data_IF_048764297041
#
_entry.id   IF_048764297041
#
_cell.length_a   1.000
_cell.length_b   1.000
_cell.length_c   1.000
_cell.angle_alpha   90.00
_cell.angle_beta   90.00
_cell.angle_gamma   90.00
#
_symmetry.space_group_name_H-M   'P 1'
#
loop_
_entity.id
_entity.type
_entity.pdbx_description
1 polymer ?
#
# COMPACT_ATOMS: atom_id res chain seq x y z
N UNK A 1 39.00 79.95 -22.13
CA UNK A 1 39.34 78.34 -22.18
C UNK A 1 38.93 77.39 -21.21
N UNK A 2 37.78 77.47 -20.84
CA UNK A 2 36.92 76.44 -19.93
C UNK A 2 36.53 74.82 -20.36
N UNK A 3 37.61 74.17 -19.47
CA UNK A 3 37.22 72.95 -19.64
C UNK A 3 35.78 72.08 -18.82
N UNK A 4 34.83 71.67 -19.39
CA UNK A 4 33.82 71.33 -18.96
C UNK A 4 34.15 69.82 -18.75
N UNK A 5 34.31 69.32 -17.40
CA UNK A 5 34.51 67.78 -17.05
C UNK A 5 33.12 67.28 -16.94
N UNK A 6 33.02 66.22 -17.78
CA UNK A 6 31.75 66.01 -17.59
C UNK A 6 31.89 64.27 -17.01
N UNK A 7 30.58 64.42 -15.92
CA UNK A 7 30.57 63.20 -14.85
C UNK A 7 29.79 61.99 -15.81
N UNK A 8 29.92 60.76 -15.95
CA UNK A 8 29.30 59.42 -16.64
C UNK A 8 28.72 58.96 -15.12
N UNK A 9 27.73 59.41 -15.03
CA UNK A 9 26.99 58.39 -13.77
C UNK A 9 26.34 57.11 -14.20
N UNK A 10 27.04 55.81 -13.85
CA UNK A 10 26.72 54.58 -13.88
C UNK A 10 25.93 54.20 -13.38
N UNK A 11 24.53 54.01 -14.04
CA UNK A 11 23.28 53.30 -13.08
C UNK A 11 23.54 51.72 -13.08
N UNK A 12 24.13 51.46 -11.99
CA UNK A 12 23.92 50.18 -11.91
C UNK A 12 22.26 49.76 -11.73
N UNK A 13 21.76 49.11 -12.54
CA UNK A 13 20.09 48.38 -12.98
C UNK A 13 20.80 47.02 -11.98
N UNK A 14 19.80 47.24 -10.55
CA UNK A 14 19.93 46.34 -10.05
C UNK A 14 18.66 45.09 -10.17
N UNK A 15 19.08 44.21 -10.44
CA UNK A 15 17.98 43.15 -11.23
C UNK A 15 17.44 42.62 -9.85
N UNK A 16 16.10 42.27 -9.93
CA UNK A 16 15.84 41.72 -8.85
C UNK A 16 15.93 40.02 -8.93
N UNK A 17 16.50 40.19 -7.85
CA UNK A 17 16.36 38.52 -7.54
C UNK A 17 14.73 37.85 -7.42
N UNK A 18 14.48 37.50 -8.22
CA UNK A 18 13.20 36.57 -8.50
C UNK A 18 13.26 35.81 -7.36
N UNK A 19 12.49 36.04 -6.02
CA UNK A 19 12.05 35.28 -4.93
C UNK A 19 11.41 33.97 -5.43
N UNK A 20 12.13 33.20 -6.03
CA UNK A 20 11.44 31.64 -5.96
C UNK A 20 10.41 31.44 -5.13
N UNK A 21 9.29 31.17 -5.82
CA UNK A 21 7.86 30.73 -4.79
C UNK A 21 8.34 29.63 -4.20
N UNK A 22 8.16 29.20 -2.79
CA UNK A 22 8.50 27.84 -2.21
C UNK A 22 7.16 26.79 -3.13
N UNK A 23 7.70 25.89 -2.96
CA UNK A 23 6.77 24.93 -4.10
C UNK A 23 5.62 24.46 -2.72
N UNK A 24 4.54 24.05 -3.40
CA UNK A 24 2.88 23.98 -2.32
C UNK A 24 3.73 23.02 -1.21
N UNK A 25 3.54 23.09 -0.09
CA UNK A 25 3.63 22.45 0.59
C UNK A 25 4.99 22.50 1.47
N UNK A 26 5.87 23.51 1.06
CA UNK A 26 7.32 23.50 1.58
C UNK A 26 7.45 25.05 1.96
N UNK A 27 7.94 25.07 3.30
CA UNK A 27 8.14 26.16 4.29
C UNK A 27 9.93 25.97 4.84
N UNK A 28 9.79 27.37 5.10
CA UNK A 28 11.46 27.57 5.97
C UNK A 28 11.83 25.99 7.00
N UNK A 29 10.69 25.99 7.24
CA UNK A 29 10.98 24.93 8.76
C UNK A 29 10.24 23.49 8.30
N UNK A 30 9.29 23.43 7.57
CA UNK A 30 8.11 22.46 7.50
C UNK A 30 8.32 22.12 6.06
N UNK A 31 8.23 20.67 5.81
CA UNK A 31 7.63 19.74 4.22
C UNK A 31 5.68 18.95 4.59
N UNK A 32 5.11 19.59 4.37
CA UNK A 32 3.52 18.53 4.30
C UNK A 32 3.50 17.95 3.78
N UNK A 33 3.61 16.22 4.47
CA UNK A 33 3.10 15.40 3.58
C UNK A 33 1.46 14.98 3.76
N UNK A 34 0.59 14.58 2.86
CA UNK A 34 -0.48 13.93 2.99
C UNK A 34 -0.96 12.53 2.96
N UNK A 35 -1.97 11.65 3.37
CA UNK A 35 -2.24 10.77 3.06
C UNK A 35 -4.26 10.44 3.59
N UNK A 36 -4.38 9.42 2.62
CA UNK A 36 -5.68 9.15 2.68
C UNK A 36 -5.53 7.64 2.62
N UNK A 37 -6.39 7.65 4.35
CA UNK A 37 -6.06 5.91 5.03
C UNK A 37 -7.72 5.35 5.85
N UNK A 38 -7.57 4.45 5.25
CA UNK A 38 -9.55 4.17 6.44
C UNK A 38 -8.53 3.81 7.96
N UNK A 39 -9.13 4.97 8.42
CA UNK A 39 -8.49 4.91 9.50
C UNK A 39 -9.96 4.30 10.49
N UNK A 40 -10.81 3.94 10.55
CA UNK A 40 -11.75 4.04 11.09
C UNK A 40 -12.83 2.39 10.41
N UNK A 41 -13.08 1.36 11.27
CA UNK A 41 -13.73 0.36 10.59
C UNK A 41 -13.55 -0.65 10.79
N UNK A 42 -13.68 -1.80 10.43
CA UNK A 42 -12.60 -2.42 10.37
C UNK A 42 -11.68 -2.63 8.91
N UNK A 43 -11.41 -1.97 8.21
CA UNK A 43 -10.19 -1.79 7.49
C UNK A 43 -9.48 -0.57 8.00
N UNK A 44 -9.65 -0.45 9.22
CA UNK A 44 -8.65 0.21 9.74
C UNK A 44 -7.66 -0.46 10.50
N UNK A 45 -7.43 -1.69 10.61
CA UNK A 45 -6.02 -2.29 10.63
C UNK A 45 -5.18 -2.39 9.70
N UNK A 46 -5.84 -2.01 8.60
CA UNK A 46 -4.74 -1.49 7.43
C UNK A 46 -4.18 -0.38 7.38
N UNK A 47 -5.06 0.99 7.70
CA UNK A 47 -4.93 2.08 7.28
C UNK A 47 -4.45 2.58 8.50
N UNK A 48 -4.58 2.40 9.79
CA UNK A 48 -3.82 2.45 11.26
C UNK A 48 -2.15 2.06 10.83
N UNK A 49 -2.35 0.68 10.46
CA UNK A 49 -0.61 0.39 10.27
C UNK A 49 0.03 0.78 9.45
N UNK A 50 -0.53 1.75 8.59
CA UNK A 50 0.20 1.82 7.16
C UNK A 50 0.55 3.35 7.42
N UNK A 51 0.29 4.21 8.09
CA UNK A 51 0.11 5.22 8.68
C UNK A 51 1.22 5.41 9.87
N UNK A 52 1.03 4.69 10.95
CA UNK A 52 1.91 4.21 11.69
C UNK A 52 3.49 4.08 11.07
N UNK A 53 3.54 3.37 9.74
CA UNK A 53 4.70 3.10 9.31
C UNK A 53 4.79 4.03 8.19
N UNK A 54 4.37 5.02 7.83
CA UNK A 54 4.61 6.88 6.98
C UNK A 54 5.38 7.44 8.46
N UNK A 55 4.92 7.95 9.37
CA UNK A 55 5.17 8.31 10.51
C UNK A 55 6.32 7.44 11.05
N UNK A 56 6.85 6.78 11.10
CA UNK A 56 8.04 5.76 11.88
C UNK A 56 9.21 6.14 10.28
N UNK A 57 9.38 6.51 9.19
CA UNK A 57 9.75 6.76 7.74
C UNK A 57 10.24 8.33 8.36
N UNK A 58 9.42 9.38 8.29
CA UNK A 58 9.34 10.37 9.01
C UNK A 58 9.89 10.88 9.88
N UNK A 59 9.96 9.95 11.03
CA UNK A 59 10.69 10.49 12.85
C UNK A 59 12.36 9.82 12.23
N UNK A 60 12.70 8.67 11.54
CA UNK A 60 13.92 8.89 11.30
C UNK A 60 14.14 9.43 10.81
N UNK A 61 14.13 10.84 9.90
CA UNK A 61 14.74 11.53 9.22
C UNK A 61 14.24 12.60 9.84
N UNK A 62 13.25 13.00 10.83
CA UNK A 62 12.96 14.30 11.58
C UNK A 62 14.52 14.34 12.65
N UNK A 63 14.36 13.02 12.96
CA UNK A 63 15.76 12.99 13.90
C UNK A 63 16.78 13.20 13.27
N UNK A 64 17.02 13.10 12.17
CA UNK A 64 18.34 13.37 11.74
C UNK A 64 18.81 15.30 11.30
N UNK A 65 17.56 15.82 11.65
CA UNK A 65 17.34 17.35 10.94
C UNK A 65 16.39 17.93 9.81
N UNK A 66 15.91 16.54 9.45
CA UNK A 66 14.78 16.86 8.33
C UNK A 66 15.40 16.33 6.73
N UNK A 67 14.97 17.17 5.99
CA UNK A 67 15.13 17.37 4.70
C UNK A 67 15.45 18.79 4.47
N UNK A 68 17.21 19.09 3.97
CA UNK A 68 17.67 20.72 4.11
C UNK A 68 17.09 21.55 5.46
N UNK A 69 17.16 20.49 6.49
CA UNK A 69 16.95 21.42 8.06
C UNK A 69 15.67 21.74 7.82
N UNK A 70 14.12 21.26 7.03
CA UNK A 70 13.01 21.31 7.04
C UNK A 70 12.23 19.61 7.67
N UNK A 71 11.97 19.75 8.58
CA UNK A 71 10.44 18.46 9.72
C UNK A 71 9.89 18.22 8.62
N UNK A 72 9.85 17.04 8.33
CA UNK A 72 8.20 16.30 7.69
C UNK A 72 7.26 16.53 8.53
N UNK A 73 5.74 17.14 8.30
CA UNK A 73 4.53 17.18 8.81
C UNK A 73 3.94 16.12 8.01
N UNK A 74 2.61 15.02 8.61
CA UNK A 74 1.64 14.37 8.09
C UNK A 74 -0.12 14.98 8.64
N UNK A 75 -0.43 14.99 7.47
CA UNK A 75 -1.69 15.18 7.69
C UNK A 75 -2.98 13.78 6.89
N UNK A 76 -2.96 13.52 7.77
CA UNK A 76 -4.29 12.04 7.65
C UNK A 76 -5.41 11.93 7.83
N UNK A 77 -5.89 12.25 6.75
CA UNK A 77 -7.51 11.82 6.74
C UNK A 77 -8.51 10.36 6.93
N UNK A 78 -9.01 10.61 7.32
CA UNK A 78 -10.31 9.44 7.46
C UNK A 78 -11.27 8.72 6.42
N UNK A 79 -10.91 8.11 5.60
CA UNK A 79 -11.77 7.75 4.59
C UNK A 79 -13.29 7.00 4.78
N UNK A 80 -13.14 6.06 6.10
CA UNK A 80 -13.46 4.85 6.19
C UNK A 80 -14.21 4.09 5.50
N UNK A 81 -12.97 4.00 4.12
CA UNK A 81 -12.94 2.99 3.47
C UNK A 81 -14.41 3.28 2.28
N UNK A 82 -14.44 4.56 2.24
CA UNK A 82 -15.92 5.13 1.67
C UNK A 82 -15.43 5.66 0.27
N UNK A 83 -15.53 5.63 -0.69
CA UNK A 83 -15.17 6.62 -1.91
C UNK A 83 -15.40 7.82 -2.36
N UNK A 84 -16.65 8.21 -2.04
CA UNK A 84 -16.87 9.89 -1.71
C UNK A 84 -15.95 10.61 -0.53
N UNK A 85 -15.68 9.99 0.22
CA UNK A 85 -15.06 10.92 1.46
C UNK A 85 -13.44 10.70 1.11
N UNK A 86 -12.42 9.69 0.60
CA UNK A 86 -11.65 9.17 -0.39
C UNK A 86 -11.62 10.71 -1.29
N UNK A 87 -12.39 11.47 -2.29
CA UNK A 87 -12.37 12.40 -3.00
C UNK A 87 -12.40 13.39 -2.29
N UNK A 88 -13.17 13.85 -1.25
CA UNK A 88 -13.57 14.90 -0.33
C UNK A 88 -12.02 15.03 0.28
N UNK A 89 -11.49 14.35 0.91
CA UNK A 89 -10.11 14.48 1.92
C UNK A 89 -9.00 14.48 0.52
N UNK A 90 -8.77 14.56 -0.75
CA UNK A 90 -7.92 14.39 -1.48
C UNK A 90 -8.17 15.83 -1.70
N UNK A 91 -9.30 16.18 -2.07
CA UNK A 91 -9.92 17.74 -2.73
C UNK A 91 -9.11 18.71 -1.33
N UNK A 92 -9.13 18.21 -0.24
CA UNK A 92 -9.21 19.24 0.96
C UNK A 92 -7.45 19.17 1.00
N UNK A 93 -6.95 17.70 0.92
CA UNK A 93 -5.44 17.87 0.96
C UNK A 93 -4.46 18.85 0.17
N UNK A 94 -4.87 18.49 -1.23
CA UNK A 94 -4.06 19.17 -2.46
C UNK A 94 -4.84 20.53 -2.18
N UNK A 95 -5.88 20.74 -2.82
CA UNK A 95 -6.77 22.58 -2.88
C UNK A 95 -6.47 23.34 -1.57
N UNK A 96 -6.87 22.92 -0.06
CA UNK A 96 -6.48 23.85 0.93
C UNK A 96 -5.41 23.52 2.03
N UNK A 97 -5.24 22.56 2.41
CA UNK A 97 -4.18 21.73 3.18
C UNK A 97 -2.98 22.39 2.44
N UNK A 98 -2.79 22.01 0.89
CA UNK A 98 -1.43 22.08 0.44
C UNK A 98 -0.55 21.78 0.25
N UNK A 99 -0.59 19.84 0.92
CA UNK A 99 0.48 19.14 0.87
C UNK A 99 1.59 19.29 -0.26
N UNK A 100 2.37 18.95 0.07
CA UNK A 100 3.84 18.46 -0.85
C UNK A 100 3.36 17.10 -1.80
N UNK A 101 3.37 16.46 -0.85
CA UNK A 101 3.31 14.92 -1.66
C UNK A 101 2.13 14.29 -0.92
N UNK A 102 1.67 13.11 -1.40
CA UNK A 102 0.83 12.12 -1.26
C UNK A 102 1.56 10.82 -0.86
N UNK A 103 1.22 10.41 0.44
CA UNK A 103 1.77 9.11 0.77
C UNK A 103 1.37 7.89 0.44
N UNK A 104 -0.25 7.94 0.56
CA UNK A 104 -1.61 6.93 -0.31
C UNK A 104 -2.73 7.82 -0.31
N UNK A 105 -3.22 6.63 -1.30
CA UNK A 105 -4.42 6.90 -1.74
C UNK A 105 -5.79 5.87 -1.07
N UNK A 106 -5.70 5.55 -0.31
CA UNK A 106 -6.46 4.43 0.38
C UNK A 106 -6.63 2.94 -0.73
N UNK A 107 -7.39 2.36 -0.61
CA UNK A 107 -7.63 1.26 -1.51
C UNK A 107 -7.79 1.14 -2.89
N UNK A 108 -8.13 -0.01 -3.43
CA UNK A 108 -8.20 -0.09 -4.46
C UNK A 108 -9.00 0.54 -5.81
N UNK A 109 -10.18 0.53 -5.65
CA UNK A 109 -11.76 1.27 -6.15
C UNK A 109 -11.21 3.26 -5.05
N UNK A 110 -10.74 3.52 -4.28
CA UNK A 110 -10.54 4.87 -3.91
C UNK A 110 -9.22 5.20 -4.95
N UNK A 111 -8.05 4.52 -5.10
CA UNK A 111 -6.95 4.88 -5.85
C UNK A 111 -7.23 5.35 -7.04
N UNK A 112 -7.80 4.70 -7.89
CA UNK A 112 -8.94 4.31 -9.33
C UNK A 112 -9.80 5.55 -8.82
N UNK A 113 -10.74 6.46 -8.19
CA UNK A 113 -11.39 6.99 -8.28
C UNK A 113 -10.57 8.47 -8.05
N UNK A 114 -9.89 8.83 -7.39
CA UNK A 114 -8.27 9.62 -7.14
C UNK A 114 -7.42 9.92 -8.36
N UNK A 115 -7.84 8.80 -9.16
CA UNK A 115 -6.46 9.39 -10.76
C UNK A 115 -6.86 10.40 -11.19
N UNK A 116 -7.88 11.00 -11.63
CA UNK A 116 -8.32 12.26 -12.34
C UNK A 116 -8.03 13.49 -11.55
N UNK A 117 -8.16 13.53 -10.15
CA UNK A 117 -7.45 14.41 -9.47
C UNK A 117 -6.22 14.86 -9.28
N UNK A 118 -5.34 13.63 -8.82
CA UNK A 118 -3.99 13.50 -8.88
C UNK A 118 -3.36 14.09 -9.44
N UNK A 119 -3.69 12.97 -11.05
CA UNK A 119 -2.82 13.85 -11.85
C UNK A 119 -3.09 15.41 -12.67
N UNK A 120 -4.36 15.62 -12.37
CA UNK A 120 -4.82 17.14 -12.52
C UNK A 120 -3.94 17.95 -11.92
N UNK A 121 -3.66 17.70 -10.51
CA UNK A 121 -2.89 17.98 -9.66
C UNK A 121 -1.58 18.51 -9.66
N UNK A 122 -0.86 17.24 -10.73
CA UNK A 122 0.70 16.75 -10.91
C UNK A 122 1.35 16.46 -9.43
N UNK A 123 0.99 16.61 -8.51
CA UNK A 123 1.24 16.60 -7.16
C UNK A 123 2.24 14.91 -7.41
N UNK A 124 3.24 14.92 -6.57
CA UNK A 124 3.81 13.51 -6.36
C UNK A 124 2.78 12.89 -5.36
N UNK A 125 2.42 11.01 -5.70
CA UNK A 125 1.76 10.64 -5.00
C UNK A 125 2.25 9.33 -5.08
N UNK A 126 2.50 8.38 -3.62
CA UNK A 126 3.09 6.74 -3.53
C UNK A 126 1.62 6.43 -3.75
N UNK A 127 1.23 5.20 -4.13
CA UNK A 127 0.42 3.84 -4.22
C UNK A 127 0.76 2.65 -3.55
N UNK A 128 1.40 2.67 -2.42
CA UNK A 128 1.49 1.49 -1.82
C UNK A 128 0.55 0.17 -1.38
N UNK A 129 -0.89 0.72 -1.49
CA UNK A 129 -2.13 0.20 -1.52
C UNK A 129 -2.80 -0.29 -2.44
N UNK A 130 -3.66 -1.11 -2.78
CA UNK A 130 -4.58 -1.16 -4.34
C UNK A 130 -3.74 -1.41 -5.65
N UNK A 131 -2.90 -1.95 -5.97
CA UNK A 131 -1.30 -1.91 -7.14
C UNK A 131 -2.38 -2.33 -8.41
N UNK A 132 -3.44 -1.19 -9.19
CA UNK A 132 -4.06 -1.80 -10.14
C UNK A 132 -3.57 -1.16 -11.48
N UNK A 133 -3.39 -1.76 -12.46
CA UNK A 133 -3.17 -1.66 -13.85
C UNK A 133 -3.26 0.16 -14.54
N UNK A 134 -4.40 -0.04 -13.68
CA UNK A 134 -4.73 1.99 -14.50
C UNK A 134 -4.18 2.72 -13.71
N UNK A 135 -3.23 2.59 -12.52
CA UNK A 135 -2.30 3.59 -11.28
C UNK A 135 -1.06 3.80 -12.59
N UNK A 136 -0.64 3.14 -13.21
CA UNK A 136 0.54 2.55 -13.68
C UNK A 136 0.82 2.22 -15.58
N UNK A 137 -0.30 2.10 -15.89
CA UNK A 137 -0.53 1.62 -17.26
C UNK A 137 -2.13 2.22 -17.80
N UNK A 138 -1.49 3.62 -18.70
CA UNK A 138 -0.07 3.68 -18.92
C UNK A 138 0.59 4.40 -18.22
N UNK A 139 1.89 4.96 -18.41
CA UNK A 139 2.34 5.62 -17.26
C UNK A 139 1.95 6.73 -16.86
N UNK A 140 2.03 7.59 -15.05
CA UNK A 140 1.17 8.39 -15.08
C UNK A 140 2.55 9.35 -14.74
N UNK A 141 2.13 10.41 -14.80
CA UNK A 141 4.05 11.74 -14.64
C UNK A 141 4.04 11.55 -13.38
N UNK A 142 3.10 11.35 -12.30
CA UNK A 142 2.94 11.84 -10.88
C UNK A 142 2.86 10.49 -9.94
N UNK A 143 2.20 9.36 -10.21
CA UNK A 143 1.42 8.69 -9.80
C UNK A 143 2.85 7.56 -9.63
N UNK A 144 2.96 7.31 -8.21
CA UNK A 144 4.01 5.83 -8.38
C UNK A 144 3.36 4.66 -7.47
N UNK A 145 3.73 3.52 -8.08
CA UNK A 145 2.79 2.21 -7.37
C UNK A 145 3.79 1.47 -6.81
N UNK A 146 3.69 0.92 -5.80
CA UNK A 146 4.50 -0.24 -4.87
C UNK A 146 4.09 -1.42 -4.67
N UNK A 147 4.99 -2.27 -4.81
CA UNK A 147 4.33 -3.64 -4.39
C UNK A 147 4.04 -4.95 -5.38
N UNK A 148 3.38 -5.69 -5.75
CA UNK A 148 2.57 -6.43 -6.63
C UNK A 148 1.71 -6.48 -7.12
N UNK A 149 1.44 -6.50 -8.04
CA UNK A 149 -0.34 -6.61 -8.26
C UNK A 149 -1.44 -7.89 -8.07
N UNK A 150 -2.04 -7.58 -7.97
CA UNK A 150 -3.44 -8.74 -7.12
C UNK A 150 -3.58 -9.65 -8.10
N UNK A 151 -3.24 -9.57 -9.48
CA UNK A 151 -3.70 -10.75 -10.34
C UNK A 151 -2.32 -11.67 -10.47
N UNK A 152 -0.95 -10.93 -10.23
CA UNK A 152 0.25 -11.68 -10.38
C UNK A 152 -0.09 -12.60 -8.62
N UNK A 153 -0.26 -11.99 -7.89
CA UNK A 153 -0.13 -12.25 -6.45
C UNK A 153 -1.29 -13.85 -6.54
N UNK A 154 -2.38 -13.19 -7.05
CA UNK A 154 -3.54 -14.65 -6.69
C UNK A 154 -3.32 -15.63 -7.77
N UNK A 155 -2.64 -15.52 -8.68
CA UNK A 155 -1.78 -16.65 -10.19
C UNK A 155 -1.07 -17.02 -9.32
N UNK A 156 0.34 -16.84 -8.91
CA UNK A 156 0.99 -17.40 -8.06
C UNK A 156 0.11 -18.51 -7.27
N UNK A 157 -0.37 -17.59 -5.71
CA UNK A 157 -1.18 -18.37 -4.88
C UNK A 157 -1.89 -19.92 -5.47
N UNK A 158 -2.64 -19.40 -7.28
CA UNK A 158 -3.68 -20.25 -7.41
C UNK A 158 -2.75 -21.64 -8.16
N UNK A 159 -1.57 -21.42 -8.73
CA UNK A 159 -0.98 -22.35 -9.22
C UNK A 159 0.07 -23.18 -8.11
N UNK A 160 0.64 -22.28 -6.82
CA UNK A 160 0.95 -23.35 -5.86
C UNK A 160 -0.38 -24.01 -5.00
N UNK A 161 -1.40 -23.47 -5.09
CA UNK A 161 -2.39 -24.53 -4.53
C UNK A 161 -2.75 -25.54 -5.57
N UNK A 162 -2.89 -25.61 -6.55
CA UNK A 162 -3.29 -26.61 -7.70
C UNK A 162 -2.15 -27.53 -7.75
N UNK A 163 -0.82 -27.12 -8.13
CA UNK A 163 -0.01 -28.10 -8.03
C UNK A 163 0.08 -29.09 -6.22
N UNK A 164 -0.20 -28.12 -5.19
CA UNK A 164 0.06 -28.71 -3.66
C UNK A 164 -1.08 -29.89 -3.64
N UNK A 165 -2.36 -28.96 -4.14
CA UNK A 165 -3.49 -30.02 -4.00
C UNK A 165 -4.43 -30.58 -5.44
N UNK A 166 -3.89 -31.29 -6.27
CA UNK A 166 -4.24 -31.68 -7.25
C UNK A 166 -5.47 -32.56 -7.02
N UNK A 167 -6.54 -31.96 -8.09
CA UNK A 167 -7.87 -32.65 -8.61
C UNK A 167 -8.64 -32.49 -7.26
N UNK A 168 -8.60 -31.53 -6.58
CA UNK A 168 -9.29 -30.88 -5.46
C UNK A 168 -10.30 -29.73 -6.09
N UNK A 169 -11.40 -30.37 -5.52
CA UNK A 169 -12.93 -29.44 -6.14
C UNK A 169 -12.57 -27.77 -5.60
N UNK A 170 -12.71 -26.67 -6.21
CA UNK A 170 -12.32 -25.56 -5.76
C UNK A 170 -13.61 -24.71 -5.36
N UNK A 171 -13.60 -23.99 -4.63
CA UNK A 171 -14.66 -22.57 -4.31
C UNK A 171 -13.99 -21.53 -4.39
N UNK A 172 -14.58 -20.38 -4.85
CA UNK A 172 -13.93 -19.20 -4.92
C UNK A 172 -15.07 -18.06 -4.84
N UNK A 173 -14.49 -17.42 -3.36
CA UNK A 173 -15.60 -16.45 -2.98
C UNK A 173 -15.02 -14.83 -3.02
N UNK A 174 -15.58 -14.01 -3.81
CA UNK A 174 -14.50 -12.86 -4.15
C UNK A 174 -15.76 -11.70 -3.81
N UNK A 175 -15.04 -10.34 -3.97
CA UNK A 175 -15.69 -8.96 -3.73
C UNK A 175 -15.68 -8.59 -4.77
N UNK A 176 -17.20 -8.17 -4.94
CA UNK A 176 -17.66 -7.71 -6.51
C UNK A 176 -17.15 -6.30 -6.27
N UNK A 177 -15.92 -5.63 -6.24
CA UNK A 177 -15.22 -4.86 -6.78
C UNK A 177 -13.78 -4.82 -8.11
N UNK A 178 -13.15 -3.62 -8.07
CA UNK A 178 -11.82 -4.06 -8.29
C UNK A 178 -11.03 -4.68 -7.96
N UNK A 179 -10.71 -5.03 -7.16
CA UNK A 179 -9.37 -6.01 -6.26
C UNK A 179 -10.40 -7.02 -6.45
N UNK A 180 -11.67 -7.62 -6.29
CA UNK A 180 -11.71 -8.97 -6.77
C UNK A 180 -11.98 -9.65 -7.64
N UNK A 181 -12.66 -8.50 -9.10
CA UNK A 181 -11.88 -8.69 -10.20
C UNK A 181 -10.58 -9.19 -10.53
N UNK A 182 -9.89 -8.27 -10.17
CA UNK A 182 -8.19 -8.13 -10.21
C UNK A 182 -7.67 -9.94 -9.55
N UNK A 183 -8.28 -10.28 -8.24
CA UNK A 183 -7.94 -11.53 -8.01
C UNK A 183 -8.46 -12.72 -9.08
N UNK A 184 -9.41 -12.49 -9.49
CA UNK A 184 -10.38 -13.46 -10.30
C UNK A 184 -9.58 -13.70 -11.78
N UNK A 185 -8.48 -12.61 -12.11
CA UNK A 185 -8.13 -12.51 -13.32
C UNK A 185 -7.02 -13.41 -13.19
N UNK A 186 -6.31 -12.89 -11.84
CA UNK A 186 -5.06 -14.03 -11.36
C UNK A 186 -5.61 -15.64 -11.50
N UNK A 187 -7.01 -15.82 -11.04
CA UNK A 187 -7.08 -17.21 -10.77
C UNK A 187 -7.23 -18.28 -12.17
N UNK A 188 -7.74 -17.31 -13.05
CA UNK A 188 -8.21 -17.11 -14.48
C UNK A 188 -6.88 -17.65 -15.42
N UNK A 189 -5.68 -16.84 -14.92
CA UNK A 189 -4.27 -17.07 -15.58
C UNK A 189 -3.98 -18.21 -15.27
N UNK A 190 -4.16 -18.57 -13.71
CA UNK A 190 -3.65 -19.98 -13.84
C UNK A 190 -4.23 -21.00 -13.91
N UNK A 191 -5.70 -20.88 -14.03
CA UNK A 191 -6.22 -22.01 -15.11
C UNK A 191 -5.91 -22.51 -16.46
N UNK A 192 -5.42 -21.60 -16.78
CA UNK A 192 -4.58 -21.55 -18.28
C UNK A 192 -3.23 -22.60 -18.13
N UNK A 193 -2.53 -22.55 -17.36
CA UNK A 193 -1.41 -23.71 -16.69
C UNK A 193 -1.74 -24.98 -15.64
N UNK A 194 -2.51 -25.02 -14.90
CA UNK A 194 -3.06 -26.02 -14.10
C UNK A 194 -4.08 -26.15 -14.16
N UNK A 195 -4.75 -27.38 -13.64
CA UNK A 195 -6.12 -27.97 -13.91
C UNK A 195 -6.62 -27.70 -12.33
N UNK A 196 -7.43 -26.53 -12.73
CA UNK A 196 -8.16 -26.26 -11.30
C UNK A 196 -9.97 -26.41 -11.67
N UNK A 197 -10.40 -27.74 -10.58
CA UNK A 197 -11.77 -28.02 -10.81
C UNK A 197 -12.49 -26.97 -9.92
N UNK A 198 -13.24 -26.21 -10.69
CA UNK A 198 -13.96 -25.09 -9.52
C UNK A 198 -15.61 -25.81 -9.98
N UNK A 199 -15.63 -25.69 -8.37
CA UNK A 199 -17.06 -26.53 -8.17
C UNK A 199 -18.25 -25.24 -8.14
N UNK A 200 -17.50 -24.12 -6.93
CA UNK A 200 -18.44 -23.38 -6.70
C UNK A 200 -18.04 -21.82 -6.90
N UNK A 201 -18.31 -20.95 -7.43
CA UNK A 201 -17.79 -19.67 -7.79
C UNK A 201 -18.79 -18.70 -7.91
N UNK A 202 -18.45 -17.24 -6.65
CA UNK A 202 -19.94 -16.40 -6.65
C UNK A 202 -18.91 -15.09 -6.21
N UNK A 203 -19.51 -13.98 -6.10
CA UNK A 203 -19.03 -12.71 -5.69
C UNK A 203 -19.95 -12.10 -4.66
N UNK A 204 -19.35 -11.14 -3.68
CA UNK A 204 -20.29 -10.38 -2.38
C UNK A 204 -20.15 -8.90 -3.05
N UNK A 205 -21.32 -8.36 -1.83
CA UNK A 205 -20.86 -6.97 -1.98
C UNK A 205 -20.00 -6.79 -0.67
N UNK A 206 -19.58 -5.34 -1.15
CA UNK A 206 -18.18 -4.54 -0.04
C UNK A 206 -19.05 -4.54 1.20
N UNK A 207 -18.34 -5.14 2.44
CA UNK A 207 -19.05 -4.94 3.72
C UNK A 207 -20.26 -5.73 3.91
N UNK A 208 -20.02 -6.49 3.37
CA UNK A 208 -21.04 -8.00 3.31
C UNK A 208 -20.77 -8.90 4.84
N UNK A 209 -21.68 -8.88 5.65
CA UNK A 209 -21.69 -9.99 7.13
C UNK A 209 -21.72 -10.81 7.27
N UNK A 210 -22.82 -11.55 6.59
CA UNK A 210 -23.25 -12.61 6.93
C UNK A 210 -23.06 -13.68 5.50
N UNK A 211 -21.83 -14.65 5.61
CA UNK A 211 -21.96 -15.53 4.21
C UNK A 211 -22.56 -16.85 4.88
N UNK A 212 -23.38 -16.82 5.04
CA UNK A 212 -24.02 -18.44 5.65
C UNK A 212 -24.59 -19.24 4.27
N UNK A 213 -25.31 -18.46 3.54
CA UNK A 213 -25.54 -18.91 2.38
C UNK A 213 -24.55 -19.58 1.23
N UNK A 214 -23.57 -18.27 0.98
CA UNK A 214 -22.06 -19.09 0.57
C UNK A 214 -21.38 -20.31 1.26
N UNK A 215 -21.57 -20.05 1.89
CA UNK A 215 -20.67 -21.14 2.90
C UNK A 215 -21.75 -22.54 3.24
N UNK A 216 -22.98 -22.43 2.98
CA UNK A 216 -23.74 -23.81 3.02
C UNK A 216 -23.38 -24.44 1.43
N UNK A 217 -23.76 -23.53 0.20
CA UNK A 217 -23.10 -24.23 -1.11
C UNK A 217 -21.55 -24.42 -1.12
N UNK A 218 -20.78 -23.93 -0.79
CA UNK A 218 -19.24 -24.28 -0.30
C UNK A 218 -19.34 -25.94 0.07
N UNK A 219 -20.37 -26.17 1.35
CA UNK A 219 -20.64 -27.94 1.56
C UNK A 219 -21.12 -28.66 0.89
N UNK A 220 -22.15 -28.23 0.29
CA UNK A 220 -23.24 -28.91 -0.56
C UNK A 220 -22.32 -29.17 -2.36
N UNK A 221 -21.70 -28.44 -2.38
CA UNK A 221 -20.60 -28.48 -3.65
C UNK A 221 -19.55 -29.30 -3.13
N UNK A 222 -19.17 -29.48 -2.06
CA UNK A 222 -17.95 -30.33 -1.70
C UNK A 222 -16.89 -29.88 -1.93
N UNK A 223 -16.80 -28.57 -1.82
CA UNK A 223 -15.90 -28.05 -1.72
C UNK A 223 -14.43 -28.17 -0.95
N UNK A 224 -13.54 -28.54 -1.14
CA UNK A 224 -11.99 -28.94 -0.99
C UNK A 224 -10.99 -27.96 -0.47
N UNK A 225 -10.58 -26.95 -1.36
CA UNK A 225 -10.06 -25.63 -1.53
C UNK A 225 -10.71 -24.75 -1.98
N UNK A 226 -11.00 -23.59 -0.61
CA UNK A 226 -11.60 -22.43 -0.86
C UNK A 226 -10.74 -20.94 -1.12
N UNK A 227 -10.87 -20.67 -1.94
CA UNK A 227 -10.18 -19.43 -1.98
C UNK A 227 -11.61 -18.17 -1.53
N UNK A 228 -10.94 -17.07 -0.38
CA UNK A 228 -11.60 -16.34 0.59
C UNK A 228 -11.10 -15.38 0.37
N UNK A 229 -11.33 -14.42 -0.55
CA UNK A 229 -11.27 -13.50 -1.89
C UNK A 229 -11.58 -12.29 -0.37
N UNK A 230 -11.26 -12.33 0.97
CA UNK A 230 -11.97 -11.10 1.61
C UNK A 230 -10.85 -10.30 1.71
N UNK A 231 -11.44 -9.19 2.89
CA UNK A 231 -10.53 -8.69 3.37
C UNK A 231 -9.87 -8.64 4.43
N UNK A 232 -10.58 -7.92 5.82
CA UNK A 232 -10.91 -8.71 7.42
C UNK A 232 -11.99 -8.91 7.76
N UNK A 233 -12.78 -8.35 7.68
CA UNK A 233 -14.27 -8.91 8.62
C UNK A 233 -14.46 -10.25 7.68
N UNK A 234 -14.56 -10.25 6.52
CA UNK A 234 -15.53 -11.04 5.02
C UNK A 234 -14.64 -12.66 5.62
N UNK A 235 -12.83 -12.63 5.49
CA UNK A 235 -12.24 -13.66 5.45
C UNK A 235 -12.82 -13.91 7.15
N UNK A 236 -12.89 -13.47 8.07
CA UNK A 236 -13.12 -13.56 9.78
C UNK A 236 -14.31 -14.39 9.65
N UNK A 237 -15.42 -14.08 8.87
CA UNK A 237 -16.35 -14.61 8.66
C UNK A 237 -16.56 -15.90 7.84
N UNK A 238 -16.22 -16.10 6.94
CA UNK A 238 -16.40 -17.03 6.00
C UNK A 238 -15.40 -18.09 6.97
N UNK A 239 -14.79 -18.00 7.55
CA UNK A 239 -13.57 -18.84 7.96
C UNK A 239 -14.32 -19.64 9.72
N UNK A 240 -15.15 -18.69 10.05
CA UNK A 240 -16.43 -18.92 11.24
C UNK A 240 -16.98 -19.67 10.93
N UNK A 241 -17.66 -19.65 9.48
CA UNK A 241 -18.99 -20.39 9.13
C UNK A 241 -18.90 -21.89 8.67
N UNK A 242 -17.57 -21.36 8.07
CA UNK A 242 -16.87 -22.58 7.57
C UNK A 242 -16.77 -23.77 8.99
N UNK A 243 -16.25 -23.25 10.10
CA UNK A 243 -16.44 -24.15 11.34
C UNK A 243 -17.72 -24.60 11.88
N UNK A 244 -18.30 -23.56 12.09
CA UNK A 244 -19.82 -23.89 12.37
C UNK A 244 -20.59 -24.88 11.22
N UNK A 245 -20.71 -24.65 10.09
CA UNK A 245 -21.24 -25.83 9.55
C UNK A 245 -20.37 -26.98 9.55
N UNK A 246 -19.38 -27.39 9.87
CA UNK A 246 -18.38 -28.79 10.22
C UNK A 246 -17.75 -28.86 8.94
N UNK A 247 -17.34 -28.15 8.28
CA UNK A 247 -16.61 -28.20 7.08
C UNK A 247 -15.10 -27.45 7.02
N UNK A 248 -14.48 -28.39 6.78
CA UNK A 248 -12.50 -28.14 6.84
C UNK A 248 -11.82 -27.96 5.35
N UNK A 249 -12.56 -27.47 4.11
CA UNK A 249 -11.65 -27.36 3.17
C UNK A 249 -10.20 -26.66 3.63
N UNK A 250 -9.10 -26.75 2.72
CA UNK A 250 -8.29 -25.84 2.50
C UNK A 250 -8.12 -24.53 2.23
N UNK A 251 -8.43 -23.74 3.26
CA UNK A 251 -8.84 -22.13 2.58
C UNK A 251 -6.94 -21.56 2.44
N UNK A 252 -7.58 -20.43 1.31
CA UNK A 252 -6.69 -19.50 1.02
C UNK A 252 -6.79 -18.28 1.04
N UNK A 253 -6.13 -17.16 1.72
CA UNK A 253 -6.41 -15.98 1.46
C UNK A 253 -6.06 -14.58 0.79
N UNK A 254 -6.21 -13.97 0.91
CA UNK A 254 -4.78 -13.15 0.42
C UNK A 254 -4.76 -11.42 0.92
N UNK A 255 -3.36 -11.01 0.66
CA UNK A 255 -2.51 -10.44 2.06
C UNK A 255 -2.88 -9.20 2.17
N UNK A 256 -4.57 -9.15 2.27
CA UNK A 256 -4.99 -8.07 3.37
C UNK A 256 -5.37 -8.56 4.56
N UNK A 257 -5.81 -9.91 4.40
CA UNK A 257 -5.96 -10.75 5.69
C UNK A 257 -4.78 -11.12 6.41
N UNK A 258 -3.48 -11.12 5.67
CA UNK A 258 -2.45 -11.14 6.71
C UNK A 258 -2.13 -10.46 7.52
N UNK A 259 -2.80 -9.95 8.41
CA UNK A 259 -2.47 -9.46 10.21
C UNK A 259 -2.76 -10.45 11.00
N UNK A 260 -2.31 -10.02 12.15
CA UNK A 260 -1.88 -11.27 13.43
C UNK A 260 -3.59 -11.17 13.98
N UNK A 261 -4.46 -9.83 13.82
CA UNK A 261 -5.55 -9.43 14.57
C UNK A 261 -6.72 -10.57 13.81
N UNK A 262 -6.80 -11.15 12.41
CA UNK A 262 -7.48 -11.96 11.65
C UNK A 262 -7.41 -12.92 12.21
N UNK A 263 -6.08 -13.85 12.72
CA UNK A 263 -5.98 -14.95 12.93
C UNK A 263 -6.68 -15.42 14.44
N UNK A 264 -6.42 -13.74 15.34
CA UNK A 264 -6.53 -13.90 16.38
C UNK A 264 -8.27 -14.04 16.18
N UNK A 265 -9.23 -13.00 15.66
CA UNK A 265 -10.10 -13.40 15.86
C UNK A 265 -10.70 -13.92 15.16
N UNK A 266 -10.40 -14.93 14.20
CA UNK A 266 -10.99 -16.14 14.16
C UNK A 266 -10.69 -17.63 15.09
N UNK A 267 -9.31 -17.12 15.49
CA UNK A 267 -9.51 -18.34 16.78
C UNK A 267 -8.43 -19.69 16.38
N UNK A 268 -8.65 -21.18 16.81
CA UNK A 268 -7.58 -21.93 16.11
C UNK A 268 -7.83 -22.15 14.41
N UNK A 269 -8.92 -22.50 14.12
CA UNK A 269 -9.39 -22.01 12.60
C UNK A 269 -8.64 -21.45 11.78
N UNK A 270 -8.14 -20.99 11.83
CA UNK A 270 -7.47 -19.87 10.87
C UNK A 270 -5.48 -21.18 11.06
N UNK A 271 -5.55 -21.73 12.24
CA UNK A 271 -4.48 -22.53 11.53
C UNK A 271 -3.90 -23.23 10.20
N UNK A 272 -2.95 -23.37 9.42
CA UNK A 272 -3.11 -23.63 8.18
C UNK A 272 -3.99 -22.96 6.96
N UNK A 273 -4.20 -21.78 7.13
CA UNK A 273 -4.90 -20.59 5.93
C UNK A 273 -3.37 -20.09 5.38
N UNK A 274 -3.79 -20.46 3.92
CA UNK A 274 -2.47 -19.82 3.12
C UNK A 274 -2.99 -18.28 2.82
N UNK A 275 -1.85 -17.84 2.18
CA UNK A 275 -1.69 -16.69 1.65
C UNK A 275 -0.52 -16.31 0.88
N UNK A 276 -0.54 -15.11 0.52
CA UNK A 276 0.89 -14.77 -0.54
C UNK A 276 1.27 -13.30 0.02
N UNK A 277 2.70 -12.92 -0.10
CA UNK A 277 2.97 -11.38 0.39
C UNK A 277 4.04 -11.19 0.03
N UNK A 278 4.69 -10.16 -0.03
CA UNK A 278 5.48 -9.32 -0.87
C UNK A 278 6.47 -8.83 0.07
N UNK A 279 5.99 -8.60 1.35
CA UNK A 279 6.48 -8.12 2.39
C UNK A 279 6.96 -9.22 3.60
N UNK A 280 8.51 -9.04 4.17
CA UNK A 280 8.43 -10.02 5.02
C UNK A 280 7.84 -10.32 6.05
N UNK A 281 8.16 -11.52 6.82
CA UNK A 281 7.23 -11.52 7.53
C UNK A 281 7.96 -11.37 9.25
N UNK A 282 7.04 -10.87 9.92
CA UNK A 282 7.27 -9.93 11.49
C UNK A 282 8.50 -11.22 12.01
N UNK A 283 8.54 -12.29 12.13
CA UNK A 283 9.26 -13.39 12.60
C UNK A 283 10.49 -13.25 11.97
N UNK A 284 10.84 -13.32 10.75
CA UNK A 284 11.86 -13.16 9.86
C UNK A 284 13.03 -12.20 10.42
N UNK A 285 14.06 -11.95 10.38
CA UNK A 285 15.14 -11.38 10.48
C UNK A 285 15.07 -10.38 9.92
N UNK A 286 14.97 -10.09 8.76
CA UNK A 286 13.91 -8.76 8.36
C UNK A 286 13.09 -7.84 9.75
N UNK A 287 11.65 -8.57 9.54
CA UNK A 287 10.86 -8.50 10.88
C UNK A 287 11.00 -8.19 12.16
N UNK A 288 12.06 -8.87 12.29
CA UNK A 288 12.54 -8.87 13.90
C UNK A 288 13.32 -6.91 13.94
N UNK A 289 14.30 -6.92 13.11
CA UNK A 289 15.00 -5.59 12.74
C UNK A 289 14.10 -4.55 12.75
N UNK A 290 12.90 -4.49 11.71
CA UNK A 290 12.15 -3.68 12.19
C UNK A 290 11.46 -3.12 13.15
N UNK A 291 10.89 -4.23 13.82
CA UNK A 291 10.40 -3.86 15.06
C UNK A 291 11.34 -3.18 16.00
N UNK A 292 12.70 -3.86 16.24
CA UNK A 292 13.41 -3.17 16.74
C UNK A 292 13.73 -1.20 16.48
N UNK A 293 13.66 -1.26 15.07
CA UNK A 293 13.64 -0.09 14.52
C UNK A 293 12.44 0.98 14.94
N UNK A 294 11.51 0.33 14.93
CA UNK A 294 10.24 1.06 15.30
C UNK A 294 10.17 1.29 16.64
N UNK A 295 10.22 0.41 17.71
CA UNK A 295 10.68 0.69 18.92
C UNK A 295 12.14 1.63 19.49
N UNK A 296 12.24 2.57 18.42
CA UNK A 296 13.29 3.84 18.56
C UNK A 296 12.25 4.75 18.23
N UNK A 297 11.38 4.77 17.73
CA UNK A 297 10.67 6.29 17.02
C UNK A 297 9.23 6.12 17.59
N UNK A 298 8.44 5.03 17.99
CA UNK A 298 7.48 4.69 18.22
C UNK A 298 6.90 4.70 19.36
N UNK A 299 5.47 5.00 19.83
CA UNK A 299 5.42 4.53 21.04
C UNK A 299 4.80 3.22 20.76
N UNK A 300 4.88 3.03 22.49
CA UNK A 300 4.67 1.35 22.91
C UNK A 300 3.26 0.51 22.36
N UNK A 301 2.20 1.30 22.19
CA UNK A 301 1.09 1.13 21.28
C UNK A 301 1.07 0.82 19.89
N UNK A 302 1.75 1.58 19.20
CA UNK A 302 2.08 1.56 17.65
C UNK A 302 2.89 0.71 17.88
N UNK A 303 4.26 0.62 18.57
CA UNK A 303 4.60 -1.03 18.15
C UNK A 303 3.81 -2.27 18.20
N UNK A 304 2.86 -2.27 19.15
CA UNK A 304 2.01 -3.39 18.95
C UNK A 304 1.35 -3.56 17.96
N UNK A 305 0.68 -2.74 16.78
CA UNK A 305 0.05 -2.04 15.94
C UNK A 305 0.99 -2.83 14.65
N UNK A 306 2.72 -2.92 14.39
CA UNK A 306 3.03 -3.17 14.01
C UNK A 306 3.12 -4.01 13.02
N UNK A 307 2.23 -4.41 11.58
CA UNK A 307 2.12 -5.36 11.14
C UNK A 307 2.83 -5.22 9.16
N UNK A 308 2.58 -6.18 8.29
CA UNK A 308 2.85 -5.52 6.86
C UNK A 308 2.26 -4.52 6.68
N UNK A 309 1.54 -4.08 6.85
CA UNK A 309 1.05 -2.71 6.42
C UNK A 309 2.03 -1.66 6.83
N UNK A 310 2.37 -1.73 8.03
CA UNK A 310 3.53 -1.03 8.71
C UNK A 310 4.74 -0.73 7.65
N UNK A 311 5.40 -2.11 7.27
CA UNK A 311 6.23 -2.16 6.59
C UNK A 311 6.19 -2.04 5.57
N UNK A 312 5.12 -1.76 4.55
CA UNK A 312 4.90 -1.62 3.18
C UNK A 312 4.52 0.41 2.96
N UNK A 313 4.36 0.65 4.50
CA UNK A 313 4.30 2.68 4.26
C UNK A 313 5.54 2.80 4.90
N UNK A 314 6.31 2.38 5.03
CA UNK A 314 7.92 2.27 5.36
C UNK A 314 8.24 2.62 4.26
N UNK A 315 8.34 1.48 4.20
CA UNK A 315 9.26 0.83 2.55
C UNK A 315 8.69 2.02 1.64
N UNK A 316 7.26 2.42 1.47
CA UNK A 316 6.92 3.28 0.30
C UNK A 316 7.53 4.97 0.31
N UNK A 317 7.28 5.47 1.81
CA UNK A 317 7.03 6.62 2.42
C UNK A 317 8.82 6.85 2.49
N UNK A 318 9.72 5.95 2.48
CA UNK A 318 11.39 6.13 2.56
C UNK A 318 11.64 6.13 1.45
N UNK A 319 11.19 5.49 0.57
CA UNK A 319 11.17 5.75 -1.23
C UNK A 319 11.43 7.53 -1.35
N UNK A 320 9.91 7.95 -1.43
CA UNK A 320 9.28 9.32 -1.33
C UNK A 320 10.59 10.34 -0.50
N UNK A 321 11.03 10.04 0.35
CA UNK A 321 11.77 10.92 1.31
C UNK A 321 13.16 10.83 0.79
N UNK A 322 13.61 9.72 -0.07
CA UNK A 322 15.05 9.49 -0.91
C UNK A 322 14.76 10.65 -1.77
N UNK A 323 14.02 10.32 -2.95
CA UNK A 323 14.12 11.36 -3.90
C UNK A 323 14.05 12.97 -3.09
N UNK A 324 13.07 13.05 -2.29
CA UNK A 324 13.03 13.95 -1.61
C UNK A 324 14.04 15.05 -1.06
N UNK A 325 15.32 14.35 -0.60
CA UNK A 325 16.51 14.22 -0.05
C UNK A 325 17.44 14.67 -0.87
N UNK A 326 17.37 14.03 -2.43
CA UNK A 326 18.20 14.19 -3.30
C UNK A 326 17.91 15.51 -4.02
N UNK A 327 17.01 15.91 -3.54
CA UNK A 327 15.91 17.52 -3.90
C UNK A 327 16.24 18.78 -2.89
N UNK A 328 17.05 18.69 -1.91
CA UNK A 328 17.21 19.30 -0.59
C UNK A 328 17.04 20.52 -1.23
N UNK A 329 17.87 21.13 -2.49
CA UNK A 329 18.65 21.90 -2.40
C UNK A 329 17.55 23.25 -3.28
N UNK A 330 16.52 22.36 -3.89
CA UNK A 330 15.62 22.97 -4.65
C UNK A 330 14.63 22.07 -5.23
N UNK A 331 13.57 21.91 -3.42
CA UNK A 331 12.40 20.48 -3.49
C UNK A 331 11.38 21.54 -4.11
N UNK A 332 11.54 20.81 -5.32
CA UNK A 332 10.01 20.70 -6.38
C UNK A 332 9.67 19.85 -6.43
N UNK A 333 8.19 19.32 -7.19
CA UNK A 333 7.37 18.41 -7.76
C UNK A 333 8.39 17.76 -8.78
N UNK A 334 8.67 18.36 -10.04
CA UNK A 334 9.34 18.15 -10.76
C UNK A 334 10.47 17.32 -10.97
N UNK A 335 11.51 17.75 -9.60
CA UNK A 335 12.56 16.94 -9.12
C UNK A 335 12.22 16.35 -8.76
N UNK A 336 11.72 16.37 -7.37
CA UNK A 336 10.94 14.69 -6.50
C UNK A 336 10.32 13.42 -7.69
N UNK A 337 9.98 14.22 -8.67
CA UNK A 337 8.98 12.72 -10.24
C UNK A 337 10.54 12.53 -10.71
N UNK A 338 11.62 13.45 -10.87
CA UNK A 338 12.68 13.09 -11.90
C UNK A 338 13.41 11.94 -10.95
N UNK A 339 13.86 12.35 -9.74
CA UNK A 339 14.38 11.22 -8.60
C UNK A 339 13.70 10.16 -8.06
N UNK A 340 12.14 10.27 -7.84
CA UNK A 340 11.21 8.98 -8.20
C UNK A 340 11.53 8.19 -9.36
N UNK A 341 11.52 8.84 -10.20
CA UNK A 341 11.57 7.84 -11.78
C UNK A 341 13.35 7.39 -12.20
N UNK A 342 13.91 8.41 -11.93
CA UNK A 342 15.41 7.76 -12.42
C UNK A 342 16.56 7.79 -11.08
N UNK A 343 16.22 7.94 -10.09
CA UNK A 343 16.99 8.04 -9.00
C UNK A 343 17.40 6.18 -8.75
N UNK A 344 17.79 5.63 -7.83
CA UNK A 344 18.82 4.14 -7.65
C UNK A 344 17.28 3.70 -6.37
N UNK A 345 17.26 2.40 -6.93
CA UNK A 345 16.36 1.43 -5.53
C UNK A 345 16.55 1.46 -4.56
N UNK A 346 15.97 2.04 -3.77
CA UNK A 346 15.67 2.41 -2.28
C UNK A 346 15.34 1.27 -1.36
N UNK A 347 16.52 0.57 -0.86
CA UNK A 347 16.33 -0.61 0.62
C UNK A 347 16.08 -0.36 1.56
N UNK A 348 14.54 -0.59 1.93
CA UNK A 348 13.75 -0.77 2.99
C UNK A 348 14.11 -1.71 4.52
N UNK A 349 14.65 -2.41 3.82
CA UNK A 349 14.50 -4.10 4.59
C UNK A 349 13.94 -4.75 4.72
N UNK A 350 12.56 -4.35 4.40
CA UNK A 350 11.50 -5.36 4.82
C UNK A 350 10.44 -5.92 3.60
N UNK A 351 10.67 -4.96 2.18
CA UNK A 351 10.73 -5.82 0.74
C UNK A 351 11.70 -5.36 -0.12
N UNK A 352 11.32 -5.88 -1.20
CA UNK A 352 12.57 -5.91 -2.78
C UNK A 352 13.02 -4.49 -2.47
N UNK A 353 13.93 -3.55 -2.73
CA UNK A 353 14.20 -2.66 -3.31
C UNK A 353 13.38 -2.08 -4.46
N UNK A 354 12.43 -0.48 -3.73
CA UNK A 354 11.94 -0.23 -4.64
C UNK A 354 12.46 0.74 -5.39
N UNK A 355 12.17 0.92 -7.03
CA UNK A 355 12.70 1.37 -8.03
C UNK A 355 11.80 1.79 -8.86
N UNK A 356 11.81 2.82 -10.00
CA UNK A 356 11.45 3.20 -10.75
C UNK A 356 11.76 3.55 -11.76
N UNK A 357 11.76 3.65 -13.12
CA UNK A 357 12.43 3.51 -14.68
C UNK A 357 11.54 4.61 -15.46
N UNK A 358 12.29 4.85 -16.76
CA UNK A 358 11.69 5.88 -17.69
C UNK A 358 10.79 4.94 -18.10
N UNK A 359 9.52 5.46 -18.17
CA UNK A 359 7.99 4.95 -18.52
C UNK A 359 7.72 3.83 -17.95
N UNK A 360 8.18 3.60 -16.22
CA UNK A 360 7.83 2.57 -15.91
C UNK A 360 7.37 3.10 -13.78
N UNK A 361 6.09 2.96 -13.71
CA UNK A 361 5.68 3.59 -12.52
C UNK A 361 4.99 2.70 -11.43
N UNK A 362 5.72 1.59 -11.77
CA UNK A 362 5.13 0.11 -10.76
C UNK A 362 6.49 -0.59 -10.62
N UNK A 363 6.84 -0.18 -8.94
CA UNK A 363 8.02 -1.58 -8.13
C UNK A 363 7.45 -2.30 -7.62
N UNK A 364 7.59 -3.48 -9.21
CA UNK A 364 7.22 -4.70 -8.46
C UNK A 364 7.94 -5.33 -7.91
N UNK A 365 7.09 -6.50 -6.66
CA UNK A 365 7.99 -6.93 -5.97
C UNK A 365 7.71 -8.33 -5.70
N UNK A 366 8.88 -9.18 -5.77
CA UNK A 366 8.33 -11.03 -6.00
C UNK A 366 7.24 -11.18 -4.88
N UNK A 367 6.22 -12.56 -4.80
CA UNK A 367 5.42 -12.50 -3.61
C UNK A 367 6.51 -14.34 -3.24
N UNK A 368 5.84 -14.07 -1.88
CA UNK A 368 6.07 -15.90 -1.86
C UNK A 368 4.50 -15.99 -1.07
N UNK A 369 4.44 -17.52 -1.18
CA UNK A 369 3.12 -17.96 -0.38
C UNK A 369 3.59 -18.53 0.81
N UNK A 370 2.74 -18.29 1.76
CA UNK A 370 3.03 -18.32 3.29
C UNK A 370 1.21 -18.70 3.68
N UNK A 371 2.30 -19.14 5.09
CA UNK A 371 0.95 -20.45 5.60
C UNK A 371 0.91 -20.17 7.14
N UNK A 372 -0.25 -19.80 7.58
CA UNK A 372 -0.64 -19.51 9.09
C UNK A 372 -0.43 -20.24 10.18
N UNK A 373 0.27 -19.80 11.18
CA UNK A 373 0.46 -20.91 12.44
C UNK A 373 -0.72 -19.53 13.49
N UNK A 374 -1.48 -20.34 14.27
CA UNK A 374 -2.78 -19.65 14.99
C UNK A 374 -1.63 -19.68 16.33
N UNK A 375 -0.79 -20.22 16.64
CA UNK A 375 -0.10 -20.47 18.46
C UNK A 375 1.23 -19.18 18.02
N UNK A 376 1.46 -18.99 17.17
CA UNK A 376 1.95 -17.78 16.92
C UNK A 376 1.50 -16.51 16.66
N UNK A 377 0.73 -16.55 16.06
CA UNK A 377 -0.78 -15.44 15.51
C UNK A 377 0.62 -15.09 14.08
N UNK A 378 0.98 -15.75 13.20
CA UNK A 378 1.73 -15.80 12.71
C UNK A 378 1.86 -16.44 10.89
N UNK A 379 2.58 -16.11 9.72
CA UNK A 379 2.86 -16.62 8.40
C UNK A 379 3.73 -17.00 7.98
N UNK A 380 4.68 -18.14 7.73
CA UNK A 380 5.85 -18.54 7.61
C UNK A 380 5.61 -18.79 5.83
N UNK A 381 6.57 -18.98 5.36
CA UNK A 381 6.91 -19.20 3.79
C UNK A 381 6.83 -20.78 3.49
N UNK A 382 6.04 -21.07 2.62
CA UNK A 382 5.87 -22.70 2.64
C UNK A 382 7.02 -22.76 1.65
N UNK A 383 7.42 -23.65 1.26
CA UNK A 383 8.66 -24.62 0.34
C UNK A 383 7.70 -25.07 -1.05
#
# INVERSE_FOLDING_TARGET
>A
MRLLKGLAAAALLAVPAGTATAEQGVTDTEILLGEVEPLTGPPGLLGIAHNIGVKLAMAEVNAEGGIGGRQLRLIAEDDGYVTSRTIQSLKKLIGSDKVFALTSLSGSGQALASLPIVKAAGIPAMVPIGPLPPLYEPPNDNIFVVGQSYTEGMHQLALYLAKTYPGKKWGIILQDDDYGKALGQGIEQAKAEAEINVAYETTYARGQKDFASEMLRVKDAGVEVLIAGGIISENIAMVKEAEKLGISPVIATFWPGRVPEVLKAIGPASNGIYSVDYVAPLQSDAGKAFVELAKKYLSEDEVKRVNRYTMSGYASTKTLIAAMKACSDDLTWACTIDKLQNGAPVESGVMAPIGFGEGNRFSNSPVTVMKANFDTLSYSPVD
#
